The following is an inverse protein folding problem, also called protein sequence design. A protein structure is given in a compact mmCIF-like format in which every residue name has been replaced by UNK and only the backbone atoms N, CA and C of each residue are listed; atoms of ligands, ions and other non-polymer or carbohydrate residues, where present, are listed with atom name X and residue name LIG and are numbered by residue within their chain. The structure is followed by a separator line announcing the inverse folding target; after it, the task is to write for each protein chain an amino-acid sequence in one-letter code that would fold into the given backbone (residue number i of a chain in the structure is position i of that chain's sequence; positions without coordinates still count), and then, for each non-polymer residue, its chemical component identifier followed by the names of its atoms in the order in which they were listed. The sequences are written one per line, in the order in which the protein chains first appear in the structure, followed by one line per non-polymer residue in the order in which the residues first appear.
data_IF_201125370161
#
_entry.id   IF_201125370161
#
_cell.length_a   1.000
_cell.length_b   1.000
_cell.length_c   1.000
_cell.angle_alpha   90.00
_cell.angle_beta   90.00
_cell.angle_gamma   90.00
#
_symmetry.space_group_name_H-M   'P 1'
#
loop_
_entity.id
_entity.type
_entity.pdbx_description
1 polymer ?
#
# COMPACT_ATOMS: atom_id res chain seq x y z
N UNK A 1 5.15 -6.22 -22.75
CA UNK A 1 5.00 -6.63 -21.33
C UNK A 1 3.66 -6.24 -21.06
N UNK A 2 2.99 -7.23 -20.44
CA UNK A 2 1.64 -7.27 -19.92
C UNK A 2 1.95 -5.91 -18.67
N UNK A 3 0.86 -5.29 -17.94
CA UNK A 3 1.01 -4.60 -16.40
C UNK A 3 1.12 -5.60 -15.60
N UNK A 4 1.46 -5.31 -14.58
CA UNK A 4 1.14 -5.99 -13.16
C UNK A 4 -0.28 -5.93 -12.10
N UNK A 5 -0.11 -4.80 -12.76
CA UNK A 5 -1.86 -4.11 -12.22
C UNK A 5 -1.76 -2.92 -12.96
N UNK A 6 -3.55 -3.31 -13.36
CA UNK A 6 -4.10 -1.63 -14.29
C UNK A 6 -6.05 -1.23 -13.37
N UNK A 7 -5.80 0.04 -13.04
CA UNK A 7 -6.90 0.29 -12.40
C UNK A 7 -6.76 1.61 -13.02
N UNK A 8 -8.25 2.38 -12.88
CA UNK A 8 -8.88 3.37 -13.44
C UNK A 8 -8.71 4.56 -12.27
N UNK A 9 -7.87 5.50 -11.81
CA UNK A 9 -7.47 6.34 -11.37
C UNK A 9 -6.97 7.60 -11.43
N UNK A 10 -7.43 8.52 -10.43
CA UNK A 10 -7.21 9.61 -11.36
C UNK A 10 -6.29 11.21 -10.31
N UNK A 11 -5.89 10.06 -9.19
CA UNK A 11 -4.56 10.66 -8.48
C UNK A 11 -2.99 10.89 -8.68
N UNK A 12 -2.12 11.60 -7.69
CA UNK A 12 -1.09 11.98 -8.23
C UNK A 12 -0.15 10.35 -8.28
N UNK A 13 0.82 9.74 -9.03
CA UNK A 13 1.14 8.45 -8.61
C UNK A 13 2.91 9.09 -8.63
N UNK A 14 3.84 8.29 -8.59
CA UNK A 14 5.27 8.09 -8.50
C UNK A 14 5.28 7.48 -10.06
N UNK A 15 6.59 7.45 -10.35
CA UNK A 15 7.25 7.08 -11.84
C UNK A 15 7.40 5.69 -11.83
N UNK A 16 7.51 5.40 -10.95
CA UNK A 16 8.14 3.54 -10.75
C UNK A 16 7.83 3.11 -8.77
N UNK A 17 7.51 2.36 -8.61
CA UNK A 17 7.31 1.68 -7.67
C UNK A 17 8.20 1.38 -6.70
N UNK A 18 9.58 1.82 -6.59
CA UNK A 18 10.78 2.34 -5.86
C UNK A 18 10.64 3.50 -5.40
N UNK A 19 9.86 4.42 -6.33
CA UNK A 19 10.32 5.56 -5.82
C UNK A 19 9.18 5.44 -4.08
N UNK A 20 8.36 4.35 -4.03
CA UNK A 20 7.16 4.61 -2.95
C UNK A 20 8.22 4.09 -1.28
N UNK A 21 9.07 3.38 -1.86
CA UNK A 21 10.16 3.12 -0.38
C UNK A 21 9.29 1.90 0.07
N UNK A 22 9.67 1.70 1.55
CA UNK A 22 9.53 0.97 2.37
C UNK A 22 7.83 0.89 2.35
N UNK A 23 7.36 0.10 2.38
CA UNK A 23 6.01 -0.58 2.65
C UNK A 23 6.34 -1.60 4.06
N UNK A 24 4.79 -1.11 4.94
CA UNK A 24 5.12 -1.12 6.52
C UNK A 24 3.90 -1.19 6.53
N UNK A 25 3.34 -2.83 7.22
CA UNK A 25 2.38 -3.15 7.05
C UNK A 25 2.25 -3.02 8.92
N UNK A 26 1.33 -2.50 9.51
CA UNK A 26 0.97 -2.02 10.72
C UNK A 26 -0.51 -2.88 11.66
N UNK A 27 -0.95 -3.35 10.96
CA UNK A 27 -2.58 -4.12 11.61
C UNK A 27 -3.08 -5.05 10.28
N UNK A 28 -4.05 -5.33 10.92
CA UNK A 28 -5.25 -5.98 9.89
C UNK A 28 -6.32 -6.29 11.65
N UNK A 29 -7.25 -5.92 10.59
CA UNK A 29 -8.96 -6.40 11.61
C UNK A 29 -9.48 -7.13 10.91
N UNK A 30 -10.50 -7.55 11.17
CA UNK A 30 -12.31 -8.19 11.03
C UNK A 30 -13.10 -6.92 10.63
N UNK A 31 -13.84 -6.89 9.68
CA UNK A 31 -14.79 -5.94 9.36
C UNK A 31 -16.13 -6.46 9.33
N UNK A 32 -16.39 -7.68 7.82
CA UNK A 32 -17.34 -8.63 7.74
C UNK A 32 -16.52 -9.66 8.07
N UNK A 33 -18.06 -10.71 7.74
CA UNK A 33 -17.38 -12.18 7.33
C UNK A 33 -16.78 -12.10 5.98
N UNK A 34 -15.54 -12.76 5.98
CA UNK A 34 -14.78 -13.17 4.77
C UNK A 34 -13.96 -11.57 4.20
N UNK A 35 -14.39 -10.70 5.23
CA UNK A 35 -13.56 -9.31 5.19
C UNK A 35 -12.71 -8.88 5.95
N UNK A 36 -11.34 -8.39 5.50
CA UNK A 36 -10.53 -7.74 6.49
C UNK A 36 -9.86 -6.69 5.80
N UNK A 37 -9.56 -5.21 6.57
CA UNK A 37 -9.10 -4.64 6.52
C UNK A 37 -7.61 -4.75 7.15
N UNK A 38 -6.81 -3.87 6.20
CA UNK A 38 -5.49 -4.14 6.40
C UNK A 38 -5.14 -2.72 6.65
N UNK A 39 -4.21 -2.51 7.63
CA UNK A 39 -3.39 -1.05 7.99
C UNK A 39 -2.14 -1.12 7.56
N UNK A 40 -1.54 -0.27 7.15
CA UNK A 40 0.07 0.11 6.46
C UNK A 40 0.25 1.37 6.09
N UNK A 41 1.45 1.87 6.65
CA UNK A 41 2.07 3.08 6.10
C UNK A 41 3.24 2.96 5.05
N UNK A 42 3.82 4.08 4.44
CA UNK A 42 4.90 4.12 3.30
C UNK A 42 5.76 5.00 2.99
N UNK A 43 6.67 5.13 2.39
CA UNK A 43 7.95 6.04 2.76
C UNK A 43 8.82 6.42 4.05
N UNK A 44 9.10 7.64 4.05
CA UNK A 44 9.86 7.98 5.86
C UNK A 44 9.22 7.39 6.50
N UNK A 45 7.55 7.47 6.82
CA UNK A 45 6.96 7.36 8.02
C UNK A 45 6.71 5.84 8.15
N UNK A 46 7.16 4.35 7.52
CA UNK A 46 7.22 3.70 7.37
C UNK A 46 8.53 3.64 8.58
N UNK A 47 9.67 4.07 8.48
CA UNK A 47 10.77 3.61 9.06
C UNK A 47 10.66 4.30 10.85
N UNK A 48 9.43 4.31 10.98
CA UNK A 48 8.98 4.67 12.88
C UNK A 48 8.08 3.33 13.72
N UNK A 49 8.09 2.23 12.44
CA UNK A 49 7.36 1.20 13.18
C UNK A 49 9.19 0.13 12.75
N UNK A 50 9.92 0.25 12.54
CA UNK A 50 11.16 -0.69 12.66
C UNK A 50 12.06 -0.64 14.09
#
# INVERSE_FOLDING_TARGET
SEPYSLELCGGLHVGETGEIGLFRFTGEGAVAAGIRRIEAVTGTSAYQYV
#
